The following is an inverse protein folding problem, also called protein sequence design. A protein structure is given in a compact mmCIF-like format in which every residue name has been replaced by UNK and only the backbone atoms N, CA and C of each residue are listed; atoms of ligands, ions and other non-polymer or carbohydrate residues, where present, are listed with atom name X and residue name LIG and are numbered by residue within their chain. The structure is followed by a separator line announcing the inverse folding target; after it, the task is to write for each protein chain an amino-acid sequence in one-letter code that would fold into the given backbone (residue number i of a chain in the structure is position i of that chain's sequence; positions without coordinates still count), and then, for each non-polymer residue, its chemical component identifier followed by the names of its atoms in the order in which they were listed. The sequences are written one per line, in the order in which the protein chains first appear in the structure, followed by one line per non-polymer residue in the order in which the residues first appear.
data_IF_153407413768
#
_entry.id   IF_153407413768
#
_cell.length_a   1.000
_cell.length_b   1.000
_cell.length_c   1.000
_cell.angle_alpha   90.00
_cell.angle_beta   90.00
_cell.angle_gamma   90.00
#
_symmetry.space_group_name_H-M   'P 1'
#
loop_
_entity.id
_entity.type
_entity.pdbx_description
1 polymer ?
#
# COMPACT_ATOMS: atom_id res chain seq x y z
N UNK A 1 -14.87 7.41 11.33
CA UNK A 1 -14.67 6.55 10.36
C UNK A 1 -13.47 5.26 10.00
N UNK A 2 -13.90 4.21 9.50
CA UNK A 2 -13.30 3.01 9.40
C UNK A 2 -11.82 3.20 8.46
N UNK A 3 -10.32 2.94 9.03
CA UNK A 3 -9.21 2.87 8.13
C UNK A 3 -8.72 1.43 8.26
N UNK A 4 -8.73 1.19 6.35
CA UNK A 4 -8.65 -0.42 6.07
C UNK A 4 -7.50 -1.09 7.10
N UNK A 5 -6.86 -0.13 7.47
CA UNK A 5 -5.74 -1.40 8.32
C UNK A 5 -6.19 -1.13 10.18
N UNK A 6 -7.75 -0.74 10.41
CA UNK A 6 -7.76 -0.27 12.10
C UNK A 6 -9.37 -0.38 11.51
N UNK A 7 -9.93 -0.84 11.42
CA UNK A 7 -11.36 -1.19 11.01
C UNK A 7 -11.87 -1.77 12.34
N UNK A 8 -11.95 -2.23 13.12
CA UNK A 8 -12.13 -2.69 14.32
C UNK A 8 -11.26 -3.38 15.18
N UNK A 9 -11.18 -3.18 16.91
CA UNK A 9 -10.08 -3.84 18.36
C UNK A 9 -10.01 -5.20 17.09
N UNK A 10 -11.09 -5.59 16.85
CA UNK A 10 -10.93 -7.31 16.73
C UNK A 10 -9.71 -7.45 15.18
N UNK A 11 -9.83 -6.48 14.27
CA UNK A 11 -9.46 -6.70 13.25
C UNK A 11 -8.26 -5.72 13.04
N UNK A 12 -7.53 -5.41 13.79
CA UNK A 12 -7.27 -3.69 13.41
C UNK A 12 -5.45 -4.68 13.71
N UNK A 13 -4.43 -4.05 12.94
CA UNK A 13 -3.40 -4.01 12.29
C UNK A 13 -2.57 -3.23 12.83
N UNK A 14 -3.18 -1.56 13.02
CA UNK A 14 -2.93 -1.01 13.66
C UNK A 14 -2.81 -1.39 15.61
N UNK A 15 -3.59 -1.89 15.86
CA UNK A 15 -3.86 -2.36 17.14
C UNK A 15 -2.64 -3.67 17.49
N UNK A 16 -2.95 -4.24 16.65
CA UNK A 16 -1.63 -5.34 16.65
C UNK A 16 -0.60 -5.14 16.83
N UNK A 17 0.45 -4.05 16.06
CA UNK A 17 1.39 -3.55 15.96
C UNK A 17 1.65 -3.20 17.05
N UNK A 18 1.16 -2.06 17.50
CA UNK A 18 1.04 -1.34 18.85
C UNK A 18 1.15 -2.20 20.22
N UNK A 19 0.03 -3.11 19.99
CA UNK A 19 0.23 -4.49 21.22
C UNK A 19 1.73 -5.22 20.82
N UNK A 20 2.61 -5.21 19.77
CA UNK A 20 3.58 -5.90 19.41
C UNK A 20 4.84 -5.04 20.34
N UNK A 21 4.06 -3.63 20.99
CA UNK A 21 5.11 -2.61 21.54
C UNK A 21 6.08 -1.57 20.43
N UNK A 22 5.37 -2.06 19.27
CA UNK A 22 6.52 -0.77 18.49
C UNK A 22 5.56 0.89 18.57
N UNK A 23 6.45 1.62 18.37
CA UNK A 23 6.06 2.91 18.01
C UNK A 23 5.13 3.17 16.60
N UNK A 24 3.99 2.96 16.15
CA UNK A 24 3.72 3.15 14.91
C UNK A 24 3.40 4.97 14.65
N UNK A 25 3.57 5.28 13.44
CA UNK A 25 3.21 6.91 13.34
C UNK A 25 2.88 5.88 11.43
N UNK A 26 1.40 6.69 11.28
CA UNK A 26 0.89 6.57 10.08
C UNK A 26 0.60 8.13 9.48
N UNK A 27 0.78 7.74 7.98
CA UNK A 27 0.08 9.17 7.40
C UNK A 27 -1.02 8.76 6.89
N UNK A 28 -1.67 10.25 7.28
CA UNK A 28 -3.50 10.46 6.66
C UNK A 28 -3.53 11.68 5.89
N UNK A 29 -3.56 10.95 4.03
CA UNK A 29 -3.57 11.40 3.37
C UNK A 29 -4.72 12.54 3.18
N UNK A 30 -4.47 13.60 2.81
CA UNK A 30 -5.83 14.98 2.44
C UNK A 30 -6.58 14.00 1.34
N UNK A 31 -7.64 14.41 1.32
CA UNK A 31 -8.61 14.23 0.25
C UNK A 31 -8.26 15.22 -0.58
N UNK A 32 -8.04 15.49 -1.93
CA UNK A 32 -7.80 17.09 -2.45
C UNK A 32 -8.91 17.34 -3.66
N UNK A 33 -8.52 18.79 -3.49
CA UNK A 33 -9.83 19.39 -4.37
C UNK A 33 -9.03 19.83 -5.65
N UNK A 34 -9.69 21.03 -6.16
CA UNK A 34 -9.15 21.20 -7.30
C UNK A 34 -7.76 22.17 -7.31
N UNK A 35 -7.71 22.90 -6.31
CA UNK A 35 -6.46 23.54 -5.36
C UNK A 35 -5.31 22.72 -5.64
N UNK A 36 -5.57 20.98 -5.40
CA UNK A 36 -4.53 20.23 -5.68
C UNK A 36 -3.95 19.77 -7.15
N UNK A 37 -4.56 20.33 -8.17
CA UNK A 37 -4.66 19.72 -9.33
C UNK A 37 -2.67 19.68 -9.98
N UNK A 38 -2.29 20.44 -9.30
CA UNK A 38 -0.93 20.37 -9.84
C UNK A 38 0.31 19.41 -8.89
N UNK A 39 -0.39 18.92 -7.91
CA UNK A 39 0.62 18.25 -7.07
C UNK A 39 0.62 17.02 -8.03
N UNK A 40 2.10 16.73 -7.87
CA UNK A 40 2.35 14.91 -8.89
C UNK A 40 3.20 13.98 -7.85
N UNK A 41 3.63 12.83 -8.62
CA UNK A 41 4.03 11.87 -7.70
C UNK A 41 5.27 12.61 -7.41
N UNK A 42 6.19 13.91 -7.44
CA UNK A 42 6.91 14.51 -6.66
C UNK A 42 6.99 15.07 -5.21
N UNK A 43 5.60 15.92 -5.52
CA UNK A 43 5.28 16.68 -4.73
C UNK A 43 4.97 15.23 -3.72
N UNK A 44 3.81 14.54 -3.92
CA UNK A 44 3.67 13.00 -2.51
C UNK A 44 5.26 12.56 -2.31
N UNK A 45 6.26 12.31 -3.09
CA UNK A 45 7.33 11.99 -2.47
C UNK A 45 7.81 12.84 -1.56
N UNK A 46 8.26 14.32 -1.98
CA UNK A 46 8.84 15.30 -0.74
C UNK A 46 8.36 15.50 0.38
N UNK A 47 7.07 15.96 0.03
CA UNK A 47 6.04 16.48 1.04
C UNK A 47 5.28 15.67 1.95
N UNK A 48 5.28 14.43 1.26
CA UNK A 48 4.86 13.44 1.96
C UNK A 48 5.42 12.61 2.28
N UNK A 49 6.12 11.47 1.91
CA UNK A 49 6.87 10.34 2.62
C UNK A 49 8.16 11.25 3.16
N UNK A 50 9.27 12.06 2.90
CA UNK A 50 9.99 12.14 3.02
C UNK A 50 10.39 13.39 4.44
N UNK A 51 9.19 14.14 4.66
CA UNK A 51 8.55 14.96 5.47
C UNK A 51 8.08 13.98 6.70
N UNK A 52 7.24 13.20 6.08
CA UNK A 52 6.60 11.85 7.40
C UNK A 52 8.01 11.43 8.34
N UNK A 53 8.93 10.75 6.93
CA UNK A 53 9.94 10.27 8.05
C UNK A 53 10.95 11.10 8.63
N UNK A 54 11.12 12.68 8.00
CA UNK A 54 12.07 13.53 9.16
C UNK A 54 10.96 13.98 10.07
N UNK A 55 9.55 13.70 9.67
CA UNK A 55 9.16 14.31 11.23
C UNK A 55 9.44 13.13 12.35
N UNK A 56 9.01 11.97 12.01
CA UNK A 56 9.33 10.52 12.78
C UNK A 56 11.07 10.80 13.89
N UNK A 57 11.90 10.65 12.81
CA UNK A 57 13.50 10.60 13.27
C UNK A 57 13.20 12.14 14.32
N UNK A 58 12.73 12.86 13.82
CA UNK A 58 12.90 14.59 14.97
C UNK A 58 11.93 14.04 16.11
N UNK A 59 10.90 13.38 16.24
CA UNK A 59 9.68 13.14 17.46
C UNK A 59 10.51 11.76 18.14
N UNK A 60 11.12 11.21 17.44
CA UNK A 60 11.79 9.90 18.43
C UNK A 60 13.31 9.81 18.27
N UNK A 61 14.06 10.65 17.83
CA UNK A 61 15.24 10.99 18.12
C UNK A 61 16.18 9.65 17.65
N UNK A 62 15.20 9.06 16.66
CA UNK A 62 15.94 7.99 15.90
C UNK A 62 16.67 8.59 14.40
N UNK A 63 17.82 7.75 14.44
CA UNK A 63 18.28 8.30 12.92
C UNK A 63 17.69 7.12 11.77
N UNK A 64 17.31 6.19 12.16
CA UNK A 64 16.33 5.71 11.16
C UNK A 64 15.11 5.21 11.58
N UNK A 65 14.27 4.84 10.48
CA UNK A 65 12.54 4.08 10.92
C UNK A 65 12.90 3.05 9.98
N UNK A 66 11.16 2.39 10.09
CA UNK A 66 11.05 0.73 9.31
C UNK A 66 10.13 1.59 8.43
N UNK A 67 9.64 1.36 7.04
CA UNK A 67 8.75 1.52 6.59
C UNK A 67 7.28 0.88 6.20
N UNK A 68 6.61 0.65 5.80
CA UNK A 68 5.32 0.29 5.38
C UNK A 68 4.79 1.08 4.40
N UNK A 69 4.76 0.03 2.99
CA UNK A 69 4.01 1.00 1.71
C UNK A 69 2.53 -0.47 1.71
N UNK A 70 1.42 0.15 1.31
CA UNK A 70 0.49 -0.86 1.01
C UNK A 70 -0.29 -0.06 -0.62
N UNK A 71 -0.80 -0.87 -1.41
CA UNK A 71 -1.17 -0.97 -2.58
C UNK A 71 -0.22 0.55 -3.15
N UNK A 72 -0.81 1.59 -4.02
CA UNK A 72 -0.47 2.65 -4.45
C UNK A 72 0.48 2.97 -3.72
N UNK A 73 0.68 3.65 -1.91
CA UNK A 73 1.97 3.90 -1.08
C UNK A 73 2.74 3.14 -1.55
N UNK A 74 2.73 1.62 -1.65
CA UNK A 74 3.87 0.67 -1.49
C UNK A 74 4.90 1.35 -3.26
N UNK A 75 4.11 1.45 -3.95
CA UNK A 75 4.59 1.89 -5.64
C UNK A 75 5.28 3.22 -5.26
N UNK A 76 4.59 3.85 -4.50
CA UNK A 76 5.09 5.71 -4.18
C UNK A 76 6.67 5.37 -3.43
N UNK A 77 6.17 4.56 -2.27
CA UNK A 77 7.37 4.15 -1.13
C UNK A 77 8.57 3.52 -1.83
N UNK A 78 8.39 2.73 -2.95
CA UNK A 78 8.96 2.41 -3.80
C UNK A 78 10.21 3.59 -4.43
N UNK A 79 9.47 4.35 -5.15
CA UNK A 79 10.20 5.43 -6.00
C UNK A 79 10.80 6.27 -5.11
N UNK A 80 10.39 6.40 -3.66
CA UNK A 80 10.77 7.17 -2.64
C UNK A 80 12.17 6.38 -1.93
N UNK A 81 12.36 4.82 -1.82
CA UNK A 81 13.35 4.06 -1.73
C UNK A 81 14.39 4.48 -2.46
N UNK A 82 14.13 4.37 -4.00
CA UNK A 82 15.17 4.55 -5.09
C UNK A 82 15.48 5.48 -5.03
N UNK A 83 15.19 6.74 -5.12
CA UNK A 83 15.47 8.32 -4.69
C UNK A 83 16.29 8.74 -3.10
N UNK A 84 16.10 8.11 -2.56
CA UNK A 84 16.44 8.01 -1.74
C UNK A 84 18.38 7.45 -1.45
N UNK A 85 17.91 6.23 -2.19
CA UNK A 85 19.84 5.85 -2.32
C UNK A 85 20.37 6.42 -3.68
N UNK A 86 19.97 7.22 -4.23
CA UNK A 86 20.70 7.70 -4.64
C UNK A 86 20.89 9.04 -4.28
N UNK A 87 20.36 9.49 -3.48
CA UNK A 87 20.76 10.86 -2.60
C UNK A 87 21.45 10.12 -1.41
N UNK A 88 22.06 9.13 -1.41
CA UNK A 88 22.71 8.43 -0.54
C UNK A 88 21.87 8.64 0.87
N UNK A 89 20.65 8.78 0.86
CA UNK A 89 20.31 8.98 2.39
C UNK A 89 19.57 7.89 2.93
N UNK A 90 20.13 7.34 4.52
CA UNK A 90 20.16 6.04 4.58
C UNK A 90 18.63 6.01 6.24
N UNK A 91 17.91 7.15 5.82
CA UNK A 91 16.87 7.26 7.35
C UNK A 91 15.39 6.14 6.87
N UNK A 92 15.66 5.09 5.59
CA UNK A 92 15.14 3.56 5.78
C UNK A 92 15.69 2.43 6.10
N UNK A 93 15.60 2.12 7.13
CA UNK A 93 15.97 0.77 7.82
C UNK A 93 15.73 -0.14 7.30
N UNK A 94 14.34 -0.14 6.74
CA UNK A 94 14.05 -1.38 5.63
C UNK A 94 12.38 -0.86 5.05
N UNK A 95 11.86 -1.58 4.25
CA UNK A 95 10.73 -1.58 4.01
C UNK A 95 9.59 -2.78 3.76
N UNK A 96 8.29 -2.43 3.79
CA UNK A 96 7.47 -3.63 3.58
C UNK A 96 6.26 -3.33 2.78
N UNK A 97 6.21 -4.32 2.17
CA UNK A 97 4.84 -4.00 0.69
C UNK A 97 3.74 -4.32 1.09
N UNK A 98 2.67 -4.17 1.34
CA UNK A 98 1.62 -4.91 1.11
C UNK A 98 0.90 -4.60 0.00
N UNK A 99 0.29 -5.88 -0.93
CA UNK A 99 0.00 -6.02 -2.19
C UNK A 99 0.20 -5.35 -3.30
N UNK A 100 1.57 -4.61 -3.38
CA UNK A 100 1.86 -3.93 -4.28
C UNK A 100 2.33 -4.19 -5.32
N UNK A 101 2.25 -3.19 -6.40
CA UNK A 101 2.71 -3.77 -7.87
C UNK A 101 3.58 -2.41 -8.10
N UNK A 102 5.16 -2.93 -8.62
CA UNK A 102 5.66 -2.25 -9.23
C UNK A 102 6.22 -2.48 -10.47
N UNK A 103 6.30 -3.81 -11.36
CA UNK A 103 6.16 -3.89 -12.85
C UNK A 103 4.54 -4.36 -13.11
N UNK A 104 4.29 -3.88 -13.81
CA UNK A 104 3.11 -3.73 -14.81
C UNK A 104 3.19 -4.56 -15.65
N UNK A 105 4.01 -4.92 -16.51
CA UNK A 105 4.13 -5.75 -17.50
C UNK A 105 2.75 -6.62 -17.77
N UNK A 106 2.39 -7.28 -16.40
CA UNK A 106 1.47 -8.43 -16.96
C UNK A 106 0.62 -7.56 -15.52
N UNK A 107 -0.79 -6.52 -15.78
CA UNK A 107 -1.26 -6.05 -14.92
C UNK A 107 -2.44 -6.67 -14.41
N UNK A 108 -2.65 -8.02 -15.27
CA UNK A 108 -4.02 -9.02 -14.87
C UNK A 108 -5.03 -8.36 -15.23
N UNK A 109 -6.08 -8.44 -14.26
CA UNK A 109 -7.48 -7.77 -14.29
C UNK A 109 -7.91 -6.51 -14.66
N UNK A 110 -6.95 -5.40 -13.60
CA UNK A 110 -7.09 -3.86 -14.04
C UNK A 110 -6.12 -3.34 -15.40
N UNK A 111 -5.42 -4.60 -16.14
CA UNK A 111 -5.53 -4.17 -17.50
C UNK A 111 -6.27 -3.33 -18.44
N UNK A 112 -7.95 -3.72 -18.50
CA UNK A 112 -8.73 -3.54 -18.99
C UNK A 112 -9.12 -1.94 -18.89
N UNK A 113 -8.57 -1.42 -17.74
CA UNK A 113 -8.79 0.17 -17.35
C UNK A 113 -7.28 0.82 -17.43
N UNK A 114 -6.16 0.10 -18.30
CA UNK A 114 -5.14 0.72 -18.90
C UNK A 114 -4.96 0.81 -20.04
N UNK A 115 -5.93 0.76 -20.98
CA UNK A 115 -5.86 0.98 -22.13
C UNK A 115 -5.99 2.45 -22.87
N UNK A 116 -5.62 2.71 -24.17
CA UNK A 116 -5.48 4.14 -24.14
C UNK A 116 -6.67 5.04 -24.24
N UNK A 117 -7.48 4.08 -24.45
CA UNK A 117 -9.32 5.25 -24.66
C UNK A 117 -9.81 5.52 -23.17
N UNK A 118 -9.43 4.66 -22.38
CA UNK A 118 -9.62 4.59 -21.14
C UNK A 118 -8.87 5.96 -20.58
N UNK A 119 -7.60 5.70 -20.13
CA UNK A 119 -6.92 6.25 -19.99
C UNK A 119 -6.54 8.08 -20.73
N UNK A 120 -7.11 7.84 -21.61
CA UNK A 120 -7.25 9.66 -22.54
C UNK A 120 -8.53 9.99 -21.78
N UNK A 121 -9.54 9.50 -21.81
CA UNK A 121 -10.44 9.68 -20.84
C UNK A 121 -10.26 10.17 -19.88
N UNK A 122 -10.13 9.87 -18.61
CA UNK A 122 -9.40 10.43 -17.47
C UNK A 122 -8.51 11.75 -17.66
N UNK A 123 -7.33 11.54 -18.81
CA UNK A 123 -6.40 12.61 -18.76
C UNK A 123 -7.16 13.51 -19.41
N UNK A 124 -8.20 13.93 -20.11
CA UNK A 124 -9.21 14.61 -20.53
C UNK A 124 -10.27 14.98 -19.38
N UNK A 125 -10.93 14.11 -18.65
CA UNK A 125 -11.44 14.38 -17.55
C UNK A 125 -10.73 15.41 -16.06
N UNK A 126 -9.25 14.99 -15.89
CA UNK A 126 -8.64 15.74 -15.04
C UNK A 126 -8.19 16.82 -15.66
N UNK A 127 -7.88 16.83 -16.62
CA UNK A 127 -7.38 18.34 -17.48
C UNK A 127 -8.53 19.59 -16.66
N UNK A 128 -9.49 19.17 -17.14
CA UNK A 128 -10.91 20.01 -17.15
C UNK A 128 -11.52 19.76 -15.61
N UNK A 129 -11.26 19.31 -13.84
CA UNK A 129 -11.74 19.31 -13.15
C UNK A 129 -10.37 19.20 -12.45
N UNK A 130 -9.06 19.34 -12.98
CA UNK A 130 -8.44 19.65 -11.97
C UNK A 130 -7.90 18.02 -10.85
N UNK A 131 -9.14 17.17 -10.73
CA UNK A 131 -9.30 15.97 -9.72
C UNK A 131 -10.02 15.17 -10.91
N UNK A 132 -8.95 13.89 -10.47
CA UNK A 132 -10.14 12.69 -10.72
C UNK A 132 -10.97 12.42 -9.29
N UNK A 133 -12.25 12.48 -9.99
CA UNK A 133 -13.64 12.25 -8.72
C UNK A 133 -13.45 10.79 -8.34
N UNK A 134 -13.34 10.81 -6.80
CA UNK A 134 -13.97 9.59 -6.39
C UNK A 134 -15.00 8.32 -6.64
N UNK A 135 -16.03 8.78 -7.29
CA UNK A 135 -16.76 8.33 -8.35
C UNK A 135 -15.98 7.13 -9.57
N UNK A 136 -15.12 7.89 -10.24
CA UNK A 136 -14.70 7.20 -11.22
C UNK A 136 -13.77 5.85 -10.64
N UNK A 137 -12.92 6.38 -9.46
CA UNK A 137 -12.33 5.24 -8.41
C UNK A 137 -12.89 4.11 -8.30
N UNK A 138 -14.25 4.89 -7.42
CA UNK A 138 -15.47 3.47 -6.87
C UNK A 138 -15.86 2.47 -7.57
N UNK A 139 -16.53 2.93 -8.70
CA UNK A 139 -16.72 2.39 -10.40
C UNK A 139 -15.68 1.31 -10.80
N UNK A 140 -14.65 1.87 -10.90
CA UNK A 140 -13.51 0.83 -11.26
C UNK A 140 -13.02 -0.23 -10.60
N UNK A 141 -13.13 -0.16 -8.67
CA UNK A 141 -12.77 -1.22 -8.17
C UNK A 141 -13.87 -1.48 -7.64
N UNK A 142 -15.51 -1.87 -7.65
CA UNK A 142 -16.53 -2.15 -7.69
C UNK A 142 -16.76 -2.84 -9.08
N UNK A 143 -16.06 -2.70 -10.14
CA UNK A 143 -15.81 -4.01 -11.45
C UNK A 143 -14.65 -5.08 -10.98
N UNK A 144 -13.89 -4.58 -10.44
CA UNK A 144 -12.79 -5.35 -10.54
C UNK A 144 -12.96 -6.23 -8.54
N UNK A 145 -14.08 -5.68 -7.68
CA UNK A 145 -14.33 -6.98 -6.89
C UNK A 145 -15.85 -7.18 -7.21
N UNK A 146 -16.53 -7.39 -8.55
CA UNK A 146 -18.02 -7.64 -8.69
C UNK A 146 -18.46 -9.04 -7.91
N UNK A 147 -17.18 -10.03 -7.68
CA UNK A 147 -17.95 -11.03 -6.67
C UNK A 147 -17.71 -10.82 -5.58
N UNK A 148 -16.81 -10.06 -4.41
CA UNK A 148 -16.77 -9.59 -3.41
C UNK A 148 -17.11 -8.67 -3.24
N UNK A 149 -18.02 -7.88 -3.87
CA UNK A 149 -18.41 -6.48 -3.44
C UNK A 149 -20.23 -6.41 -3.71
N UNK A 150 -20.51 -7.37 -4.51
CA UNK A 150 -21.43 -6.80 -5.75
C UNK A 150 -22.77 -8.52 -5.21
N UNK A 151 -22.16 -9.65 -5.63
CA UNK A 151 -22.61 -11.11 -6.14
C UNK A 151 -22.45 -12.14 -4.86
N UNK A 152 -21.58 -11.69 -4.37
CA UNK A 152 -21.31 -12.86 -3.27
C UNK A 152 -22.29 -12.54 -1.76
N UNK A 153 -21.96 -10.52 -1.33
CA UNK A 153 -23.42 -10.02 -0.77
C UNK A 153 -24.52 -10.02 -0.85
N UNK A 154 -24.66 -10.02 -2.31
CA UNK A 154 -26.40 -10.26 -2.89
C UNK A 154 -26.75 -12.06 -2.77
N UNK A 155 -25.98 -12.80 -3.20
CA UNK A 155 -26.37 -14.39 -3.13
C UNK A 155 -26.47 -15.08 -1.32
N UNK A 156 -25.75 -14.19 -0.91
CA UNK A 156 -25.73 -14.19 0.79
C UNK A 156 -27.26 -13.92 1.46
N UNK A 157 -27.11 -12.67 1.02
CA UNK A 157 -28.38 -12.00 0.99
C UNK A 157 -30.22 -12.72 0.96
N UNK A 158 -29.89 -12.43 -0.22
CA UNK A 158 -31.20 -13.20 -0.95
C UNK A 158 -31.07 -14.27 -1.10
N UNK A 159 -30.26 -15.82 -1.47
CA UNK A 159 -30.66 -17.01 -1.92
C UNK A 159 -30.21 -17.00 -0.08
N UNK A 160 -29.54 -17.28 0.34
CA UNK A 160 -29.78 -17.81 1.73
C UNK A 160 -29.65 -17.02 2.92
N UNK A 161 -30.42 -15.71 2.51
CA UNK A 161 -31.34 -15.04 4.56
C UNK A 161 -29.68 -14.92 4.76
N UNK A 162 -28.67 -15.12 4.75
CA UNK A 162 -27.92 -14.65 5.61
C UNK A 162 -27.32 -13.03 5.65
N UNK A 163 -26.66 -12.56 7.18
CA UNK A 163 -26.67 -11.67 6.77
C UNK A 163 -25.47 -10.91 5.88
N UNK A 164 -25.15 -9.81 5.33
CA UNK A 164 -24.22 -9.55 4.52
C UNK A 164 -23.33 -9.46 5.25
N UNK A 165 -21.97 -10.16 4.16
CA UNK A 165 -20.97 -10.01 4.70
C UNK A 165 -20.16 -8.15 5.56
N UNK A 166 -19.09 -8.52 5.97
CA UNK A 166 -18.92 -7.15 7.36
C UNK A 166 -19.46 -5.73 6.40
N UNK A 167 -20.13 -5.35 6.96
CA UNK A 167 -20.67 -3.87 6.87
C UNK A 167 -19.47 -2.72 7.01
N UNK A 168 -17.99 -2.83 7.45
CA UNK A 168 -17.42 -2.32 7.79
C UNK A 168 -16.72 -1.90 6.15
N UNK A 169 -16.21 -3.12 5.49
CA UNK A 169 -15.64 -3.56 4.15
C UNK A 169 -16.24 -2.68 3.29
N UNK A 170 -17.38 -2.76 3.33
CA UNK A 170 -17.99 -1.82 2.05
C UNK A 170 -18.15 -0.25 2.38
N UNK A 171 -18.69 -0.51 3.88
CA UNK A 171 -18.38 1.08 4.11
C UNK A 171 -16.64 1.97 4.20
N UNK A 172 -15.79 1.45 4.24
CA UNK A 172 -14.57 1.53 3.69
C UNK A 172 -14.55 1.89 2.18
N UNK A 173 -15.34 0.78 1.38
CA UNK A 173 -14.75 1.07 -0.12
C UNK A 173 -15.75 2.23 -0.32
N UNK A 174 -16.96 2.68 0.12
CA UNK A 174 -18.11 3.58 -0.37
C UNK A 174 -17.24 4.79 0.35
N UNK A 175 -16.15 5.11 1.09
CA UNK A 175 -15.27 6.07 1.19
C UNK A 175 -13.99 6.22 0.60
N UNK A 176 -14.69 6.63 -0.75
CA UNK A 176 -13.49 6.95 -1.44
C UNK A 176 -12.98 8.41 -1.59
N UNK A 177 -11.64 8.47 -2.53
CA UNK A 177 -11.15 9.91 -2.35
C UNK A 177 -10.95 10.55 -3.81
N UNK A 178 -10.35 11.60 -4.16
CA UNK A 178 -9.87 12.00 -5.54
C UNK A 178 -8.45 11.82 -5.23
N UNK A 179 -8.03 12.11 -6.34
CA UNK A 179 -6.96 11.90 -6.76
C UNK A 179 -6.48 13.39 -7.52
N UNK A 180 -5.20 13.73 -7.14
CA UNK A 180 -4.76 14.88 -8.30
C UNK A 180 -4.67 15.00 -9.66
N UNK A 181 -5.02 15.78 -10.55
CA UNK A 181 -5.24 15.54 -11.99
C UNK A 181 -3.37 15.47 -12.33
N UNK A 182 -2.59 15.78 -11.53
CA UNK A 182 -0.82 15.39 -12.53
C UNK A 182 -0.70 14.12 -12.07
N UNK A 183 -0.71 14.18 -10.52
CA UNK A 183 -0.46 12.80 -10.15
C UNK A 183 -1.20 11.13 -10.81
N UNK A 184 -2.08 11.24 -10.91
CA UNK A 184 -3.18 10.35 -11.47
C UNK A 184 -2.74 10.31 -13.04
N UNK A 185 -2.17 11.14 -14.03
CA UNK A 185 -1.50 10.97 -15.56
C UNK A 185 -0.37 10.50 -15.13
N UNK A 186 0.62 10.84 -14.43
CA UNK A 186 2.07 10.80 -14.40
C UNK A 186 2.65 9.02 -13.60
N UNK A 187 1.16 8.83 -12.75
CA UNK A 187 0.67 7.05 -12.62
C UNK A 187 0.19 6.15 -13.66
N UNK A 188 -0.54 6.62 -14.05
CA UNK A 188 -1.24 5.64 -15.00
C UNK A 188 -0.17 5.53 -16.18
N UNK A 189 -0.01 6.98 -17.11
CA UNK A 189 0.90 6.68 -17.95
C UNK A 189 1.83 6.64 -18.01
N UNK A 190 2.95 6.63 -17.02
CA UNK A 190 4.27 6.55 -16.46
C UNK A 190 4.76 5.26 -16.31
N UNK A 191 3.50 4.93 -14.86
CA UNK A 191 3.72 3.59 -14.02
C UNK A 191 3.46 2.65 -14.40
N UNK A 192 1.90 2.57 -14.64
CA UNK A 192 0.86 1.42 -15.00
C UNK A 192 1.27 1.66 -16.73
N UNK A 193 0.88 2.42 -17.37
CA UNK A 193 1.11 1.84 -19.32
C UNK A 193 2.25 1.73 -19.61
N UNK A 194 3.34 2.85 -19.16
CA UNK A 194 4.59 2.69 -19.12
C UNK A 194 5.87 2.19 -18.82
N UNK A 195 5.37 1.46 -18.07
CA UNK A 195 5.77 0.24 -16.77
C UNK A 195 7.91 1.15 -16.36
N UNK A 196 7.36 2.26 -16.36
CA UNK A 196 8.87 2.96 -16.47
C UNK A 196 9.78 2.60 -15.32
N UNK A 197 9.53 2.26 -14.10
CA UNK A 197 9.82 2.08 -12.59
C UNK A 197 10.90 0.72 -13.22
N UNK A 198 9.88 -0.30 -13.34
CA UNK A 198 10.22 -1.62 -13.25
C UNK A 198 11.00 -1.55 -15.19
N UNK A 199 11.29 -1.22 -15.79
CA UNK A 199 12.08 -1.26 -16.95
C UNK A 199 13.30 -0.05 -17.20
N UNK A 200 13.32 1.44 -17.99
CA UNK A 200 14.39 2.19 -18.21
C UNK A 200 14.28 3.28 -17.43
N UNK A 201 13.20 3.31 -16.25
CA UNK A 201 13.54 4.24 -15.61
C UNK A 201 12.53 5.29 -15.23
N UNK A 202 11.70 5.57 -14.20
CA UNK A 202 10.88 6.72 -14.45
C UNK A 202 11.43 8.42 -13.43
N UNK A 203 11.23 9.26 -14.41
CA UNK A 203 11.83 10.37 -14.34
C UNK A 203 11.30 10.86 -13.10
N UNK A 204 11.64 11.32 -11.73
CA UNK A 204 10.79 11.99 -10.85
C UNK A 204 11.68 13.00 -9.87
N UNK A 205 11.13 14.01 -9.48
CA UNK A 205 12.42 14.65 -8.16
C UNK A 205 13.31 14.98 -8.58
N UNK A 206 13.85 15.00 -10.39
CA UNK A 206 14.79 15.68 -11.04
C UNK A 206 15.70 13.92 -11.28
N UNK A 207 15.53 13.44 -10.81
CA UNK A 207 16.04 11.71 -10.99
C UNK A 207 15.16 11.08 -11.76
N UNK A 208 15.99 9.84 -13.12
CA UNK A 208 15.40 9.25 -13.28
C UNK A 208 15.72 7.42 -12.35
N UNK A 209 14.37 7.11 -11.96
CA UNK A 209 14.41 5.64 -10.49
C UNK A 209 14.23 4.59 -11.34
N UNK A 210 14.90 3.54 -11.17
CA UNK A 210 14.32 2.33 -11.26
C UNK A 210 14.28 1.21 -9.84
N UNK A 211 13.50 0.36 -10.15
CA UNK A 211 13.76 -0.53 -9.39
C UNK A 211 14.51 -1.34 -8.56
N UNK A 212 15.89 -1.14 -9.35
CA UNK A 212 16.97 -1.89 -9.21
C UNK A 212 17.98 -0.67 -7.92
N UNK A 213 17.21 0.33 -8.30
CA UNK A 213 17.70 1.21 -7.06
C UNK A 213 17.62 1.32 -5.81
N UNK A 214 16.21 0.23 -5.46
CA UNK A 214 15.15 -0.26 -3.97
C UNK A 214 16.56 -1.34 -3.55
N UNK A 215 17.43 -0.54 -2.42
CA UNK A 215 18.55 -1.51 -1.83
C UNK A 215 18.33 -1.89 -0.46
N UNK A 216 17.38 -1.61 0.17
CA UNK A 216 17.30 -1.74 1.44
C UNK A 216 16.77 -3.04 1.79
N UNK A 217 16.60 -3.83 3.01
CA UNK A 217 16.27 -4.80 3.28
C UNK A 217 14.65 -4.79 3.31
N UNK A 218 13.98 -5.93 2.38
CA UNK A 218 12.64 -5.71 2.15
C UNK A 218 11.72 -7.08 2.50
N UNK A 219 10.70 -6.48 2.57
CA UNK A 219 9.71 -8.03 3.00
C UNK A 219 8.53 -7.76 2.07
N UNK A 220 7.50 -8.23 1.43
CA UNK A 220 6.45 -8.61 0.81
C UNK A 220 5.34 -8.98 0.98
N UNK A 221 4.41 -9.00 1.01
CA UNK A 221 2.90 -9.86 1.37
C UNK A 221 2.58 -9.21 0.08
N UNK A 222 1.93 -10.77 -0.22
CA UNK A 222 0.78 -10.92 -1.45
C UNK A 222 -0.11 -11.42 -0.91
N UNK A 223 -1.01 -11.34 -1.84
CA UNK A 223 -2.68 -12.39 -1.68
C UNK A 223 -2.65 -13.45 -2.63
N UNK A 224 -3.07 -14.62 -2.35
CA UNK A 224 -2.68 -15.90 -3.63
C UNK A 224 -4.70 -15.40 -4.70
N UNK A 225 -5.25 -14.91 -3.70
CA UNK A 225 -6.45 -14.81 -4.78
C UNK A 225 -6.80 -13.63 -4.73
N UNK A 226 -5.56 -12.66 -4.91
CA UNK A 226 -6.07 -11.06 -5.05
C UNK A 226 -6.02 -10.89 -6.87
N UNK A 227 -7.16 -10.11 -7.43
CA UNK A 227 -7.42 -10.40 -8.37
C UNK A 227 -6.83 -8.19 -8.91
N UNK A 228 -7.24 -7.54 -8.15
CA UNK A 228 -6.25 -5.87 -7.79
C UNK A 228 -4.91 -6.24 -8.17
N UNK A 229 -4.11 -7.02 -7.30
CA UNK A 229 -2.68 -6.63 -7.30
C UNK A 229 -2.20 -8.28 -7.29
N UNK A 230 -2.23 -8.83 -8.50
CA UNK A 230 -1.72 -10.23 -8.51
C UNK A 230 -0.56 -10.52 -7.59
N UNK A 231 -0.81 -11.81 -7.28
CA UNK A 231 0.45 -11.90 -6.10
C UNK A 231 1.88 -12.24 -7.22
N UNK A 232 1.54 -12.61 -8.29
CA UNK A 232 2.37 -13.18 -9.71
C UNK A 232 3.31 -11.69 -9.89
N UNK A 233 2.36 -10.40 -10.54
CA UNK A 233 2.73 -8.95 -10.34
C UNK A 233 3.68 -8.35 -9.31
N UNK A 234 3.07 -8.63 -8.52
CA UNK A 234 3.61 -8.12 -7.35
C UNK A 234 5.02 -9.12 -6.63
N UNK A 235 5.14 -10.05 -7.12
CA UNK A 235 5.98 -11.51 -7.22
C UNK A 235 7.34 -10.65 -8.19
N UNK A 236 6.95 -10.63 -9.71
CA UNK A 236 7.99 -9.72 -10.56
C UNK A 236 8.66 -8.63 -9.97
N UNK A 237 7.87 -7.54 -9.36
CA UNK A 237 8.44 -6.30 -9.38
C UNK A 237 9.39 -5.90 -8.05
N UNK A 238 8.91 -7.11 -6.87
CA UNK A 238 9.62 -7.46 -6.21
C UNK A 238 11.00 -8.22 -5.93
N UNK A 239 11.18 -8.55 -7.44
CA UNK A 239 12.48 -9.53 -7.74
C UNK A 239 13.16 -8.93 -8.25
N UNK A 240 12.65 -7.96 -9.24
CA UNK A 240 13.08 -6.92 -9.70
C UNK A 240 14.18 -5.34 -8.88
N UNK A 241 13.91 -5.71 -7.50
CA UNK A 241 14.33 -4.62 -6.55
C UNK A 241 16.02 -5.08 -6.53
N UNK A 242 16.94 -3.82 -5.96
CA UNK A 242 18.73 -4.45 -5.98
C UNK A 242 18.51 -4.99 -4.56
N UNK A 243 17.53 -4.90 -3.92
CA UNK A 243 17.77 -5.60 -2.58
C UNK A 243 18.33 -6.54 -2.55
N UNK A 244 19.64 -7.21 -1.52
CA UNK A 244 20.42 -8.47 -1.40
C UNK A 244 19.60 -9.04 -0.37
N UNK A 245 18.43 -8.37 0.57
CA UNK A 245 17.55 -9.06 1.49
C UNK A 245 16.31 -9.21 1.40
N UNK A 246 15.62 -9.90 0.48
CA UNK A 246 14.30 -10.21 0.01
C UNK A 246 13.40 -11.31 1.29
N UNK A 247 12.00 -10.90 1.26
CA UNK A 247 10.98 -12.01 2.10
C UNK A 247 9.64 -11.69 1.14
N UNK A 248 9.83 -12.77 0.88
CA UNK A 248 8.18 -12.89 -0.16
C UNK A 248 7.47 -13.61 0.44
N UNK A 249 6.45 -13.24 1.20
CA UNK A 249 5.27 -14.17 1.56
C UNK A 249 3.48 -14.26 0.64
N UNK A 250 2.80 -15.01 0.65
CA UNK A 250 2.10 -15.52 -0.04
C UNK A 250 0.80 -15.79 1.07
N UNK A 251 -0.01 -14.83 1.35
CA UNK A 251 -0.87 -14.91 2.40
C UNK A 251 -2.30 -15.77 1.34
N UNK A 252 -2.87 -16.27 1.45
CA UNK A 252 -4.39 -17.31 1.36
C UNK A 252 -5.24 -15.96 1.12
N UNK A 253 -6.15 -15.75 0.63
CA UNK A 253 -7.65 -15.02 0.43
C UNK A 253 -7.33 -14.17 -0.39
N UNK A 254 -8.37 -13.12 -0.88
CA UNK A 254 -8.24 -11.85 -0.98
C UNK A 254 -7.49 -10.49 -1.00
N UNK A 255 -7.35 -9.53 -1.75
CA UNK A 255 -6.58 -8.40 -1.33
C UNK A 255 -6.77 -7.62 -0.31
N UNK A 256 -8.01 -7.92 0.80
CA UNK A 256 -8.32 -7.11 1.91
C UNK A 256 -7.80 -8.17 3.09
N UNK A 257 -8.91 -9.28 2.71
CA UNK A 257 -8.95 -10.17 3.82
C UNK A 257 -7.55 -11.15 3.75
N UNK A 258 -6.87 -11.22 3.13
CA UNK A 258 -5.09 -11.57 3.33
C UNK A 258 -4.44 -10.85 4.00
N UNK A 259 -4.33 -9.44 3.88
CA UNK A 259 -3.78 -8.34 4.87
C UNK A 259 -4.28 -8.46 6.06
N UNK A 260 -5.50 -8.17 6.16
CA UNK A 260 -6.12 -8.22 7.27
C UNK A 260 -6.93 -10.04 8.01
N UNK A 261 -5.44 -10.36 8.16
CA UNK A 261 -5.74 -11.74 8.89
C UNK A 261 -5.45 -11.56 10.16
N UNK A 262 -6.05 -11.34 11.26
CA UNK A 262 -5.61 -11.04 12.49
C UNK A 262 -5.43 -12.51 13.16
N UNK A 263 -4.28 -13.00 14.16
CA UNK A 263 -3.90 -14.76 14.15
C UNK A 263 -4.37 -14.85 15.06
N UNK A 264 -5.52 -14.08 16.32
CA UNK A 264 -6.53 -15.04 17.35
C UNK A 264 -7.66 -15.39 16.31
N UNK A 265 -7.79 -15.22 15.21
CA UNK A 265 -9.28 -16.03 14.47
C UNK A 265 -8.45 -17.02 13.47
N UNK A 266 -7.47 -17.61 13.90
CA UNK A 266 -7.04 -19.32 13.32
C UNK A 266 -7.74 -19.24 12.41
N UNK A 267 -7.53 -18.51 10.64
CA UNK A 267 -7.92 -18.54 10.00
C UNK A 267 -7.24 -18.32 8.80
N UNK A 268 -7.40 -18.92 7.70
CA UNK A 268 -6.42 -19.22 6.09
C UNK A 268 -4.72 -19.27 6.80
N UNK A 269 -4.09 -19.42 6.12
CA UNK A 269 -2.61 -19.28 5.90
C UNK A 269 -1.92 -19.02 5.12
N UNK A 270 -0.55 -19.05 5.35
CA UNK A 270 0.60 -18.31 3.95
C UNK A 270 1.69 -19.48 3.77
N UNK A 271 2.35 -18.96 2.61
CA UNK A 271 2.80 -19.43 2.02
C UNK A 271 4.32 -18.93 1.99
N UNK A 272 5.55 -19.49 2.17
CA UNK A 272 7.13 -19.18 1.77
C UNK A 272 8.00 -20.14 1.34
N UNK A 273 8.47 -18.93 0.70
CA UNK A 273 10.01 -19.72 -0.31
C UNK A 273 11.05 -19.35 -0.02
N UNK A 274 12.05 -19.44 0.30
CA UNK A 274 13.36 -17.98 0.23
C UNK A 274 13.71 -18.07 -0.92
N UNK A 275 13.94 -19.47 -1.77
CA UNK A 275 14.38 -18.75 -3.18
C UNK A 275 14.03 -18.01 -4.05
N UNK A 276 14.50 -16.45 -3.77
CA UNK A 276 13.55 -15.42 -5.20
C UNK A 276 14.36 -15.87 -6.70
N UNK A 277 15.15 -16.47 -7.07
CA UNK A 277 15.67 -16.88 -8.06
C UNK A 277 14.66 -17.74 -9.20
N UNK A 278 13.95 -18.33 -8.70
CA UNK A 278 12.62 -19.07 -9.68
C UNK A 278 11.27 -18.07 -9.88
N UNK A 279 11.40 -18.57 -10.63
CA UNK A 279 9.89 -18.25 -11.49
C UNK A 279 8.17 -18.32 -10.75
N UNK A 280 7.63 -17.26 -11.13
CA UNK A 280 6.13 -17.39 -10.01
C UNK A 280 5.82 -18.72 -9.78
N UNK A 281 5.73 -19.59 -10.90
CA UNK A 281 5.19 -21.23 -10.70
C UNK A 281 5.71 -22.00 -10.01
N UNK A 282 6.83 -21.96 -9.60
CA UNK A 282 8.10 -22.64 -9.53
C UNK A 282 8.48 -22.03 -7.31
N UNK A 283 7.75 -20.79 -7.42
CA UNK A 283 8.13 -19.68 -6.11
C UNK A 283 7.16 -21.14 -5.36
N UNK A 284 5.96 -20.92 -5.73
CA UNK A 284 4.53 -21.53 -4.95
C UNK A 284 4.18 -22.87 -5.05
N UNK A 285 4.91 -23.72 -5.94
CA UNK A 285 4.90 -25.29 -6.36
C UNK A 285 6.20 -25.22 -5.10
N UNK A 286 6.97 -25.14 -4.67
CA UNK A 286 8.14 -25.00 -3.81
C UNK A 286 8.03 -24.77 -2.12
N UNK A 287 6.64 -23.75 -2.59
CA UNK A 287 6.57 -23.21 -0.89
C UNK A 287 6.70 -23.96 0.22
N UNK A 288 6.83 -23.68 1.25
CA UNK A 288 6.45 -23.78 2.26
C UNK A 288 4.98 -23.61 2.53
N UNK A 289 4.03 -24.30 3.37
CA UNK A 289 2.49 -24.10 3.87
C UNK A 289 2.58 -23.75 5.33
N UNK A 290 2.30 -22.68 5.65
CA UNK A 290 2.37 -22.20 7.33
C UNK A 290 0.77 -22.01 7.49
N UNK A 291 0.19 -22.72 8.44
CA UNK A 291 -1.04 -22.60 8.91
C UNK A 291 -1.11 -21.12 9.66
N UNK A 292 -2.50 -20.64 9.60
CA UNK A 292 -2.54 -19.38 10.25
C UNK A 292 -1.95 -17.88 9.60
N UNK A 293 -2.66 -16.46 10.29
CA UNK A 293 -1.86 -15.45 9.79
C UNK A 293 -0.77 -15.32 9.89
N UNK A 294 0.09 -14.39 8.82
CA UNK A 294 1.09 -14.31 8.35
C UNK A 294 2.04 -13.27 9.55
N UNK A 295 1.14 -12.87 9.66
CA UNK A 295 1.52 -11.22 10.92
C UNK A 295 2.42 -11.61 11.98
N UNK A 296 2.56 -13.02 12.66
CA UNK A 296 3.66 -13.03 13.51
C UNK A 296 5.07 -13.63 12.95
N UNK A 297 5.17 -13.86 11.62
CA UNK A 297 5.84 -13.99 10.91
C UNK A 297 6.87 -13.04 9.89
N UNK A 298 5.99 -12.26 10.07
CA UNK A 298 6.48 -10.48 9.42
C UNK A 298 6.87 -9.87 10.96
N UNK A 299 6.34 -9.79 12.04
CA UNK A 299 6.72 -9.50 13.08
C UNK A 299 8.13 -10.36 13.43
N UNK A 300 8.56 -11.11 13.87
CA UNK A 300 9.54 -12.00 13.70
C UNK A 300 10.50 -11.46 12.91
N UNK A 301 10.69 -11.05 11.32
CA UNK A 301 11.10 -10.54 10.47
C UNK A 301 11.87 -8.61 10.55
N UNK A 302 10.30 -7.93 11.38
CA UNK A 302 10.94 -6.36 11.79
C UNK A 302 11.51 -6.47 13.17
N UNK A 303 11.16 -7.36 14.02
CA UNK A 303 11.75 -7.34 14.99
C UNK A 303 13.31 -7.11 15.43
N UNK A 304 13.97 -7.90 14.89
CA UNK A 304 15.22 -8.02 13.85
C UNK A 304 15.90 -7.13 13.59
N UNK A 305 14.90 -5.64 13.05
CA UNK A 305 15.46 -4.30 12.70
C UNK A 305 14.90 -3.27 13.29
N UNK A 306 14.29 -3.34 14.21
CA UNK A 306 13.28 -2.49 15.28
C UNK A 306 14.19 -2.12 16.52
N UNK A 307 15.44 -2.91 16.63
CA UNK A 307 16.54 -2.66 17.77
C UNK A 307 16.39 -2.79 19.37
N UNK A 308 16.71 -2.34 20.37
CA UNK A 308 16.23 -2.38 21.92
C UNK A 308 14.78 -2.21 22.24
N UNK A 309 14.14 -2.51 22.91
CA UNK A 309 13.48 -2.19 24.00
C UNK A 309 13.42 -0.73 24.50
N UNK A 310 12.70 -0.19 24.31
CA UNK A 310 12.81 1.29 25.13
C UNK A 310 11.13 1.57 26.08
N UNK A 311 11.83 2.52 26.58
CA UNK A 311 10.09 3.06 27.32
C UNK A 311 9.06 3.71 26.66
N UNK A 312 7.68 3.60 26.61
CA UNK A 312 6.86 3.91 25.87
C UNK A 312 7.13 5.12 25.21
N UNK A 313 7.07 5.60 24.01
CA UNK A 313 6.70 7.01 24.02
C UNK A 313 5.25 7.99 24.16
N UNK A 314 5.21 9.04 24.76
CA UNK A 314 4.27 9.78 24.53
C UNK A 314 3.72 10.52 23.81
N UNK A 315 2.85 10.57 23.11
CA UNK A 315 2.71 11.77 21.97
C UNK A 315 2.84 12.96 22.40
N UNK A 316 3.76 13.96 21.37
CA UNK A 316 3.77 15.34 21.86
C UNK A 316 4.81 15.45 22.65
N UNK A 317 5.38 16.99 21.93
CA UNK A 317 6.96 17.41 23.31
C UNK A 317 6.21 19.14 23.00
N UNK A 318 7.95 19.86 23.19
CA UNK A 318 7.44 21.28 23.43
C UNK A 318 7.97 22.17 21.39
N UNK A 319 8.47 20.95 21.10
CA UNK A 319 8.49 21.22 19.15
C UNK A 319 7.50 20.59 18.16
N UNK A 320 6.89 19.50 18.49
CA UNK A 320 5.87 18.69 17.81
C UNK A 320 4.69 18.52 19.29
N UNK A 321 3.67 19.94 18.64
CA UNK A 321 2.31 19.34 20.33
C UNK A 321 1.71 18.62 19.34
N UNK A 322 0.87 18.22 20.05
CA UNK A 322 -0.05 17.33 19.89
C UNK A 322 -1.39 18.08 19.07
N UNK A 323 -2.02 17.99 17.86
CA UNK A 323 -2.74 18.81 17.00
C UNK A 323 -4.42 18.67 17.30
N UNK A 324 -4.37 17.48 17.44
CA UNK A 324 -6.11 16.52 17.75
C UNK A 324 -5.96 14.89 18.00
N UNK A 325 -7.20 14.72 18.32
CA UNK A 325 -7.02 12.68 19.03
C UNK A 325 -6.82 12.37 17.16
N UNK A 326 -6.57 11.24 16.88
CA UNK A 326 -6.93 10.42 16.00
C UNK A 326 -8.45 9.94 16.26
N UNK A 327 -8.85 9.91 14.62
CA UNK A 327 -8.49 9.69 13.47
C UNK A 327 -7.50 10.86 12.37
N UNK A 328 -7.61 12.23 13.49
CA UNK A 328 -7.67 13.40 12.72
C UNK A 328 -8.60 13.81 11.33
N UNK A 329 -8.31 15.05 11.27
CA UNK A 329 -9.06 16.07 10.86
C UNK A 329 -9.05 15.71 8.61
N UNK A 330 -8.23 15.23 8.11
CA UNK A 330 -8.06 14.83 6.53
C UNK A 330 -8.87 13.66 6.22
N UNK A 331 -8.82 12.68 7.17
CA UNK A 331 -9.90 11.40 7.25
C UNK A 331 -11.29 11.63 7.25
N UNK A 332 -12.03 12.33 7.90
CA UNK A 332 -12.90 12.84 7.56
C UNK A 332 -13.87 14.01 6.56
N UNK A 333 -12.75 14.14 6.02
CA UNK A 333 -13.00 15.07 5.26
C UNK A 333 -13.89 15.04 3.91
N UNK A 334 -14.63 15.87 3.37
CA UNK A 334 -15.90 16.23 2.04
C UNK A 334 -15.00 16.84 1.62
N UNK A 335 -14.56 16.93 0.15
CA UNK A 335 -13.89 17.99 -0.82
C UNK A 335 -15.23 18.62 -0.63
N UNK A 336 -15.25 20.02 -1.19
CA UNK A 336 -16.09 20.56 -1.96
C UNK A 336 -15.99 21.35 -3.08
N UNK A 337 -16.62 20.63 -4.20
CA UNK A 337 -16.51 20.70 -5.66
C UNK A 337 -16.02 21.47 -6.54
#
# INVERSE_FOLDING_TARGET
KFYIMDLKEKNSLIKWIVDQGYTLFVVSWKNPDRTYADVGMDTYIEEGFLTAIDQVKAITKQKEVNAVGYCIAGTTLSLTLALMAKRGDKSVKSATFFTTMTDFSDPGEIGVFLDDGFVDGIEREVAKNGVLDSFFMSRTFSFLRSNDLIYGPATRRYMLGEAPPAFDLLHWNGDSTNLPARMSVEYLRGLCQGNQFASDGFTVCGETLTSADVTTPLCAIACETDHIAAWKACYNGFKKFGSRSKTFIVSESGHIAGIINPPNKKKYGHYINPDMNVGTDAWLSNAEFHEGSWWPRWEAWLKKKSGRQVAAREPGDSDHKVLCAAPGTYVVEVPKG
#
